data_IF_175682701079
#
_entry.id   IF_175682701079
#
_cell.length_a   1.000
_cell.length_b   1.000
_cell.length_c   1.000
_cell.angle_alpha   90.00
_cell.angle_beta   90.00
_cell.angle_gamma   90.00
#
_symmetry.space_group_name_H-M   'P 1'
#
loop_
_entity.id
_entity.type
_entity.pdbx_description
1 polymer ?
#
# COMPACT_ATOMS: atom_id res chain seq x y z
N UNK A 1 -43.81 2.63 47.12
CA UNK A 1 -42.84 3.20 46.43
C UNK A 1 -43.21 1.54 45.29
N UNK A 2 -44.45 1.74 44.73
CA UNK A 2 -44.95 2.87 43.43
C UNK A 2 -44.02 3.54 42.42
N UNK A 3 -43.79 2.63 41.51
CA UNK A 3 -43.45 2.95 40.03
C UNK A 3 -43.97 1.68 38.93
N UNK A 4 -45.29 2.25 39.22
CA UNK A 4 -46.23 2.37 37.57
C UNK A 4 -46.17 1.28 36.62
N UNK A 5 -47.29 0.80 36.20
CA UNK A 5 -47.35 -0.36 35.43
C UNK A 5 -47.50 0.39 33.51
N UNK A 6 -46.98 1.78 33.67
CA UNK A 6 -47.21 1.92 32.56
C UNK A 6 -45.65 2.18 31.72
N UNK A 7 -44.84 1.85 32.83
CA UNK A 7 -43.37 1.13 31.52
C UNK A 7 -42.99 -0.31 30.97
N UNK A 8 -44.55 -0.84 31.05
CA UNK A 8 -44.19 -1.97 30.44
C UNK A 8 -45.34 -2.20 29.00
N UNK A 9 -46.14 -1.03 29.25
CA UNK A 9 -46.57 -0.58 27.74
C UNK A 9 -46.29 -0.20 26.59
N UNK A 10 -45.36 0.72 26.95
CA UNK A 10 -44.31 1.24 26.00
C UNK A 10 -43.03 0.27 25.16
N UNK A 11 -43.39 -1.19 25.71
CA UNK A 11 -42.20 -1.65 24.69
C UNK A 11 -43.06 -2.85 23.74
N UNK A 12 -44.12 -3.29 23.70
CA UNK A 12 -44.96 -3.92 22.79
C UNK A 12 -45.51 -2.92 21.38
N UNK A 13 -45.05 -2.18 21.36
CA UNK A 13 -45.52 -1.18 20.40
C UNK A 13 -44.54 -0.80 19.15
N UNK A 14 -43.23 -1.81 19.16
CA UNK A 14 -42.49 -1.48 18.14
C UNK A 14 -42.09 -2.70 17.63
N UNK A 15 -42.66 -3.94 17.57
CA UNK A 15 -42.82 -5.58 16.83
C UNK A 15 -44.03 -4.79 15.60
N UNK A 16 -43.40 -4.26 14.92
CA UNK A 16 -44.23 -3.63 13.58
C UNK A 16 -43.73 -3.85 12.17
N UNK A 17 -43.24 -5.43 11.89
CA UNK A 17 -43.12 -5.60 10.94
C UNK A 17 -44.10 -5.22 9.79
N UNK A 18 -43.40 -3.75 8.85
CA UNK A 18 -43.83 -3.31 8.00
C UNK A 18 -43.56 -3.65 6.42
N UNK A 19 -43.68 -5.34 5.80
CA UNK A 19 -43.44 -5.11 4.51
C UNK A 19 -43.97 -4.11 3.61
N UNK A 20 -43.28 -3.82 3.25
CA UNK A 20 -43.04 -2.38 2.06
C UNK A 20 -43.61 -3.59 0.61
N UNK A 21 -44.30 -3.58 0.60
CA UNK A 21 -45.20 -3.65 -1.34
C UNK A 21 -44.35 -3.07 -2.33
N UNK A 22 -43.60 -3.86 -2.83
CA UNK A 22 -42.94 -3.04 -4.12
C UNK A 22 -43.69 -3.14 -5.24
N UNK A 23 -43.73 -1.79 -6.28
CA UNK A 23 -44.24 -1.58 -6.92
C UNK A 23 -43.70 -3.02 -8.11
N UNK A 24 -44.64 -3.52 -9.01
CA UNK A 24 -44.49 -4.13 -9.99
C UNK A 24 -44.93 -3.30 -10.97
N UNK A 25 -43.26 -3.11 -11.98
CA UNK A 25 -43.53 -2.28 -13.01
C UNK A 25 -42.50 -3.25 -13.84
N UNK A 26 -43.34 -3.45 -14.90
CA UNK A 26 -42.65 -4.44 -16.01
C UNK A 26 -41.90 -3.65 -16.75
N UNK A 27 -40.78 -3.45 -17.03
CA UNK A 27 -39.73 -3.26 -18.23
C UNK A 27 -39.03 -4.50 -18.54
N UNK A 28 -39.72 -5.08 -20.22
CA UNK A 28 -38.98 -6.17 -20.93
C UNK A 28 -37.85 -6.20 -21.10
N UNK A 29 -36.45 -5.95 -20.87
CA UNK A 29 -35.10 -6.08 -21.21
C UNK A 29 -35.16 -7.75 -21.82
N UNK A 30 -34.64 -6.70 -23.43
CA UNK A 30 -34.71 -7.88 -24.27
C UNK A 30 -33.08 -8.59 -23.74
N UNK A 31 -32.99 -10.33 -23.54
CA UNK A 31 -32.05 -10.53 -23.43
C UNK A 31 -31.15 -11.03 -25.07
N UNK A 32 -29.99 -10.28 -25.09
CA UNK A 32 -29.46 -10.45 -26.72
C UNK A 32 -28.45 -11.40 -26.56
N UNK A 33 -28.73 -12.45 -27.10
CA UNK A 33 -27.29 -13.86 -26.53
C UNK A 33 -26.12 -13.82 -27.21
N UNK A 34 -24.96 -13.89 -26.53
CA UNK A 34 -23.68 -13.04 -27.45
C UNK A 34 -23.70 -14.50 -28.47
N UNK A 35 -22.99 -14.11 -29.42
CA UNK A 35 -23.05 -14.97 -30.67
C UNK A 35 -21.95 -15.88 -30.46
N UNK A 36 -22.29 -16.99 -31.04
CA UNK A 36 -20.88 -18.39 -31.50
C UNK A 36 -20.16 -17.97 -31.98
N UNK A 37 -18.77 -17.44 -31.91
CA UNK A 37 -17.73 -17.38 -32.73
C UNK A 37 -16.92 -18.84 -32.96
N UNK A 38 -17.25 -19.74 -33.93
CA UNK A 38 -15.92 -20.92 -34.12
C UNK A 38 -14.66 -20.78 -33.77
N UNK A 39 -14.55 -22.05 -33.20
CA UNK A 39 -13.14 -22.27 -32.92
C UNK A 39 -12.30 -22.50 -33.78
N UNK A 40 -11.17 -22.37 -34.17
CA UNK A 40 -10.08 -22.01 -35.73
C UNK A 40 -9.35 -23.03 -34.68
N UNK A 41 -9.09 -24.52 -35.12
CA UNK A 41 -8.14 -25.44 -34.94
C UNK A 41 -7.00 -24.82 -35.93
N UNK A 42 -5.98 -24.52 -34.93
CA UNK A 42 -4.76 -24.51 -34.92
C UNK A 42 -3.91 -26.23 -34.73
N UNK A 43 -3.73 -26.54 -36.35
CA UNK A 43 -2.63 -27.29 -36.58
C UNK A 43 -1.80 -27.70 -35.82
N UNK A 44 -1.39 -29.14 -34.66
CA UNK A 44 -0.49 -29.41 -34.18
C UNK A 44 0.89 -29.93 -35.29
N UNK A 45 1.77 -29.12 -35.33
CA UNK A 45 3.05 -28.92 -35.88
C UNK A 45 3.82 -29.49 -34.96
N UNK A 46 4.54 -30.66 -35.42
CA UNK A 46 5.34 -31.62 -34.76
C UNK A 46 6.68 -30.97 -34.27
N UNK A 47 7.02 -31.29 -32.76
CA UNK A 47 8.15 -30.82 -32.25
C UNK A 47 8.65 -32.46 -31.71
N UNK A 48 9.77 -32.50 -32.75
CA UNK A 48 10.90 -33.45 -33.09
C UNK A 48 11.17 -33.51 -32.00
N UNK A 49 11.59 -34.65 -31.30
CA UNK A 49 12.34 -35.37 -29.76
C UNK A 49 14.18 -35.09 -30.55
N UNK A 50 14.85 -34.49 -29.88
CA UNK A 50 16.09 -34.43 -30.21
C UNK A 50 17.41 -34.98 -29.10
N UNK A 51 18.21 -35.61 -29.17
CA UNK A 51 18.30 -36.72 -28.17
C UNK A 51 19.17 -35.75 -26.38
N UNK A 52 19.19 -36.19 -25.50
CA UNK A 52 19.88 -35.88 -24.80
C UNK A 52 21.23 -36.01 -24.51
N UNK A 53 22.43 -35.51 -24.84
CA UNK A 53 23.59 -35.10 -24.53
C UNK A 53 24.31 -34.51 -23.58
N UNK A 54 24.49 -34.97 -22.14
CA UNK A 54 25.18 -34.46 -20.91
C UNK A 54 26.36 -33.66 -21.31
N UNK A 55 26.65 -32.91 -20.83
CA UNK A 55 27.89 -31.76 -20.96
C UNK A 55 27.51 -30.61 -19.81
N UNK A 56 28.53 -31.26 -18.42
CA UNK A 56 28.02 -30.64 -17.59
C UNK A 56 29.59 -29.53 -17.50
N UNK A 57 29.31 -28.09 -17.99
CA UNK A 57 29.82 -27.14 -17.23
C UNK A 57 29.07 -26.11 -16.98
N UNK A 58 28.22 -25.83 -15.99
CA UNK A 58 27.47 -24.66 -15.41
C UNK A 58 28.89 -23.67 -14.96
N UNK A 59 28.37 -22.19 -15.87
CA UNK A 59 29.94 -21.57 -15.56
C UNK A 59 29.50 -21.35 -13.95
N UNK A 60 30.28 -21.43 -12.73
CA UNK A 60 30.38 -21.36 -11.46
C UNK A 60 30.05 -19.54 -11.29
N UNK A 61 28.84 -19.33 -10.87
CA UNK A 61 28.28 -18.21 -10.76
C UNK A 61 29.03 -18.66 -9.16
N UNK A 62 29.36 -17.72 -7.97
CA UNK A 62 30.01 -17.71 -6.87
C UNK A 62 28.24 -17.08 -5.87
N UNK A 63 28.05 -18.08 -5.03
CA UNK A 63 26.33 -17.70 -4.53
C UNK A 63 26.82 -16.37 -3.44
N UNK A 64 27.63 -15.55 -3.37
CA UNK A 64 27.52 -14.53 -2.46
C UNK A 64 27.85 -13.36 -2.77
N UNK A 65 27.51 -12.57 -3.88
CA UNK A 65 27.00 -11.37 -4.07
C UNK A 65 25.30 -10.71 -3.96
N UNK A 66 25.46 -10.43 -2.52
CA UNK A 66 24.03 -9.88 -2.73
C UNK A 66 23.65 -8.78 -3.48
N UNK A 67 22.73 -8.24 -4.34
CA UNK A 67 22.84 -7.15 -5.18
C UNK A 67 23.29 -5.72 -4.57
N UNK A 68 24.67 -5.05 -4.82
CA UNK A 68 24.63 -3.67 -4.62
C UNK A 68 23.81 -2.79 -4.35
N UNK A 69 23.83 -2.28 -3.27
CA UNK A 69 22.90 -0.86 -3.30
C UNK A 69 22.93 -0.38 -4.14
N UNK A 70 21.31 0.51 -5.02
CA UNK A 70 21.38 1.86 -5.53
C UNK A 70 23.19 2.35 -5.53
N UNK A 71 23.63 2.82 -6.83
CA UNK A 71 25.22 3.82 -6.09
C UNK A 71 24.48 4.96 -5.62
N UNK A 72 24.80 5.36 -4.27
CA UNK A 72 24.87 6.60 -3.83
C UNK A 72 25.75 7.58 -5.09
N UNK A 73 25.12 8.81 -5.72
CA UNK A 73 25.54 9.69 -6.40
C UNK A 73 26.66 10.85 -5.70
N UNK A 74 27.96 10.64 -5.53
CA UNK A 74 28.42 11.64 -4.63
C UNK A 74 28.33 13.14 -5.02
N UNK A 75 28.13 13.90 -4.34
CA UNK A 75 27.51 15.18 -3.97
C UNK A 75 26.49 15.79 -3.96
N UNK A 76 25.75 14.67 -4.77
CA UNK A 76 23.78 14.99 -4.88
C UNK A 76 23.22 14.83 -3.73
N UNK A 77 22.24 15.55 -3.92
CA UNK A 77 21.60 16.05 -2.89
C UNK A 77 20.67 14.47 -2.25
N UNK A 78 20.65 14.18 -0.91
CA UNK A 78 19.83 13.12 -0.21
C UNK A 78 18.44 13.51 0.24
N UNK A 79 17.64 13.04 -0.01
CA UNK A 79 15.90 13.51 0.56
C UNK A 79 16.23 12.66 1.63
N UNK A 80 15.24 13.36 2.32
CA UNK A 80 14.73 12.68 3.92
C UNK A 80 13.86 12.26 4.18
N UNK A 81 13.56 10.65 3.89
CA UNK A 81 12.11 10.47 3.70
C UNK A 81 11.80 10.09 5.39
N UNK A 82 10.35 10.09 5.20
CA UNK A 82 10.16 9.10 6.49
C UNK A 82 9.07 8.19 6.52
N UNK A 83 9.24 6.59 7.02
CA UNK A 83 8.52 5.87 6.55
C UNK A 83 7.39 5.54 7.40
N UNK A 84 6.16 5.36 7.80
CA UNK A 84 5.38 5.24 8.64
C UNK A 84 5.36 3.65 8.31
N UNK A 85 5.36 2.18 9.17
CA UNK A 85 5.62 1.16 9.03
C UNK A 85 4.52 0.43 10.13
N UNK A 86 3.51 -0.25 9.72
CA UNK A 86 2.48 -1.31 10.66
C UNK A 86 3.67 -2.62 11.29
N UNK A 87 3.51 -2.69 12.53
CA UNK A 87 4.44 -3.29 13.42
C UNK A 87 4.10 -4.79 12.52
N UNK A 88 2.92 -5.31 12.17
CA UNK A 88 2.64 -6.39 11.78
C UNK A 88 3.61 -7.28 10.45
N UNK A 89 3.22 -6.17 9.53
CA UNK A 89 3.23 -6.29 7.57
C UNK A 89 4.79 -5.68 7.36
N UNK A 90 4.61 -4.41 7.56
CA UNK A 90 5.26 -3.64 6.77
C UNK A 90 6.83 -3.40 7.32
N UNK A 91 6.71 -3.32 8.76
CA UNK A 91 7.95 -3.58 9.31
C UNK A 91 8.90 -4.91 9.87
N UNK A 92 8.01 -6.06 9.82
CA UNK A 92 8.74 -7.35 9.34
C UNK A 92 9.04 -7.43 7.67
N UNK A 93 8.57 -6.63 6.92
CA UNK A 93 9.12 -6.85 5.57
C UNK A 93 10.30 -6.43 5.28
N UNK A 94 10.39 -5.15 5.92
CA UNK A 94 11.69 -4.42 6.35
C UNK A 94 12.60 -5.38 6.91
N UNK A 95 12.57 -6.12 8.20
CA UNK A 95 13.11 -6.99 8.83
C UNK A 95 13.82 -8.40 7.78
N UNK A 96 12.54 -8.52 6.94
CA UNK A 96 12.93 -9.61 5.88
C UNK A 96 13.78 -8.71 4.88
N UNK A 97 13.65 -7.41 4.45
CA UNK A 97 14.89 -7.35 3.44
C UNK A 97 16.25 -7.03 4.44
N UNK A 98 16.46 -6.91 5.58
CA UNK A 98 17.36 -6.97 6.36
C UNK A 98 18.03 -8.35 6.28
N UNK A 99 17.39 -9.37 7.31
CA UNK A 99 18.19 -10.44 6.94
C UNK A 99 18.27 -11.59 5.54
N UNK A 100 17.40 -11.04 4.74
CA UNK A 100 17.79 -11.52 3.44
C UNK A 100 19.00 -10.81 2.63
N UNK A 101 19.54 -9.40 3.54
CA UNK A 101 20.64 -9.00 2.72
C UNK A 101 20.25 -8.16 1.55
N UNK A 102 19.33 -7.74 1.35
CA UNK A 102 18.05 -7.21 0.30
C UNK A 102 18.92 -5.53 0.05
N UNK A 103 19.57 -5.20 -0.86
CA UNK A 103 20.13 -3.86 -1.04
C UNK A 103 18.92 -2.65 -1.21
N UNK A 104 18.67 -1.70 -0.63
CA UNK A 104 18.13 -0.63 -0.88
C UNK A 104 18.53 0.55 -0.58
N UNK A 105 18.27 1.93 -1.05
CA UNK A 105 18.55 3.15 -0.98
C UNK A 105 18.24 3.53 0.73
N UNK A 106 20.06 3.88 1.37
CA UNK A 106 19.43 4.50 2.91
C UNK A 106 18.95 5.79 3.27
N UNK A 107 18.51 6.19 2.69
CA UNK A 107 17.66 7.40 2.90
C UNK A 107 16.47 7.83 3.26
N UNK A 108 16.13 7.26 4.42
CA UNK A 108 14.83 6.74 5.00
C UNK A 108 14.96 6.43 6.63
N UNK A 109 14.02 7.12 7.14
CA UNK A 109 13.85 6.70 8.57
C UNK A 109 12.72 6.16 9.20
N UNK A 110 12.23 5.09 9.65
CA UNK A 110 10.96 4.24 9.80
C UNK A 110 10.49 4.35 10.82
N UNK A 111 9.51 5.02 11.15
CA UNK A 111 8.69 5.03 12.49
C UNK A 111 7.82 3.77 12.65
N UNK A 112 7.91 3.10 13.54
CA UNK A 112 6.88 1.83 14.11
C UNK A 112 5.22 2.16 14.45
N UNK A 113 4.48 1.80 13.74
CA UNK A 113 3.16 2.09 14.26
C UNK A 113 2.59 0.23 14.50
N UNK A 114 1.41 0.45 15.40
CA UNK A 114 0.73 -1.02 15.70
C UNK A 114 0.04 -1.69 14.39
N UNK A 115 -0.69 -0.73 13.43
CA UNK A 115 -1.22 -0.66 12.60
C UNK A 115 -1.52 0.85 11.80
N UNK A 116 -1.06 0.89 10.37
CA UNK A 116 -1.19 2.21 9.66
C UNK A 116 -2.97 2.24 9.77
N UNK A 117 -3.72 2.18 10.42
CA UNK A 117 -4.88 2.82 10.57
C UNK A 117 -4.47 3.75 11.90
N UNK A 118 -3.31 3.52 12.05
CA UNK A 118 -3.06 4.75 13.73
C UNK A 118 -2.68 6.26 13.32
N UNK A 119 -1.93 5.94 11.56
CA UNK A 119 -1.55 7.08 10.72
C UNK A 119 -2.69 8.08 10.86
N UNK A 120 -2.65 9.07 11.15
CA UNK A 120 -3.62 10.43 11.03
C UNK A 120 -2.84 11.69 10.16
N UNK A 121 -3.51 12.72 9.41
CA UNK A 121 -3.07 13.59 8.96
C UNK A 121 -1.96 14.36 9.59
N UNK A 122 -2.07 14.83 11.32
CA UNK A 122 -1.46 15.21 12.13
C UNK A 122 -0.11 14.96 12.09
N UNK A 123 -0.10 13.65 11.96
CA UNK A 123 1.36 12.47 11.85
C UNK A 123 2.38 12.80 10.53
N UNK A 124 1.92 12.62 9.54
CA UNK A 124 2.08 13.61 7.94
C UNK A 124 3.01 14.69 7.88
N UNK A 125 1.83 15.38 8.11
CA UNK A 125 1.85 16.96 8.38
C UNK A 125 3.21 17.32 9.10
N UNK A 126 3.25 16.71 10.49
CA UNK A 126 4.21 17.60 11.31
C UNK A 126 5.35 16.64 10.58
N UNK A 127 5.64 15.80 9.82
CA UNK A 127 6.89 14.94 9.61
C UNK A 127 6.94 16.64 8.18
N UNK A 128 6.63 16.75 7.29
CA UNK A 128 6.89 17.61 6.57
C UNK A 128 7.06 18.50 7.28
N UNK A 129 6.42 19.38 8.72
CA UNK A 129 6.95 20.23 9.37
C UNK A 129 8.17 20.56 9.72
N UNK A 130 8.91 19.29 10.16
CA UNK A 130 10.31 19.03 10.67
C UNK A 130 10.97 18.47 8.96
N UNK A 131 10.72 19.09 7.96
CA UNK A 131 12.06 18.53 7.17
C UNK A 131 11.60 17.63 6.50
N UNK A 132 10.49 16.47 6.55
CA UNK A 132 11.05 15.61 5.52
C UNK A 132 10.73 15.90 3.86
N UNK A 133 11.36 15.49 3.25
CA UNK A 133 11.25 15.70 1.92
C UNK A 133 10.26 14.60 1.23
N UNK A 134 9.66 13.27 1.60
CA UNK A 134 8.46 12.68 1.64
C UNK A 134 8.52 12.13 2.55
N UNK A 135 6.90 11.50 2.84
CA UNK A 135 6.28 10.74 3.68
C UNK A 135 6.06 9.21 3.09
N UNK A 136 5.92 8.15 3.17
CA UNK A 136 5.32 6.86 3.27
C UNK A 136 4.66 6.10 4.25
N UNK A 137 3.60 5.99 3.80
CA UNK A 137 3.39 5.07 4.69
C UNK A 137 2.75 3.70 4.31
N UNK A 138 3.05 3.07 5.04
CA UNK A 138 2.93 1.50 4.57
C UNK A 138 2.20 0.41 5.67
N UNK A 139 1.22 -0.48 4.88
CA UNK A 139 0.94 -1.07 6.23
C UNK A 139 0.60 -2.32 5.19
N UNK A 140 -0.13 -3.79 5.96
CA UNK A 140 -1.03 -5.10 5.78
C UNK A 140 -1.52 -4.79 4.36
N UNK A 141 -1.48 -5.69 3.23
CA UNK A 141 -2.33 -6.43 2.30
C UNK A 141 -4.13 -6.07 2.97
N UNK A 142 -4.99 -5.56 1.97
CA UNK A 142 -6.43 -5.65 2.53
C UNK A 142 -6.62 -7.32 2.63
N UNK A 143 -7.61 -7.65 3.60
CA UNK A 143 -7.70 -9.26 4.34
C UNK A 143 -7.11 -9.95 5.05
N UNK A 144 -5.57 -8.97 5.16
CA UNK A 144 -4.45 -9.42 6.22
C UNK A 144 -4.05 -8.59 7.12
N UNK A 145 -5.12 -7.22 7.51
CA UNK A 145 -4.76 -6.65 8.82
C UNK A 145 -5.08 -7.10 9.87
N UNK A 146 -4.05 -7.38 10.74
CA UNK A 146 -3.89 -8.13 12.26
C UNK A 146 -5.08 -7.33 12.63
N UNK A 147 -5.72 -6.00 12.68
CA UNK A 147 -6.81 -5.45 13.24
C UNK A 147 -7.82 -5.33 12.54
N UNK A 148 -8.43 -6.08 11.43
CA UNK A 148 -8.75 -6.66 10.38
C UNK A 148 -9.39 -5.43 9.64
N UNK A 149 -9.88 -4.21 9.90
CA UNK A 149 -10.01 -2.92 8.91
C UNK A 149 -9.05 -1.60 9.08
N UNK A 150 -8.32 -1.96 10.20
CA UNK A 150 -7.68 -0.68 10.45
C UNK A 150 -6.67 -0.65 9.24
N UNK A 151 -6.33 -1.23 7.76
CA UNK A 151 -5.68 -0.71 6.85
C UNK A 151 -6.77 0.09 5.49
N UNK A 152 -8.30 -0.27 5.97
CA UNK A 152 -8.89 0.01 4.98
C UNK A 152 -9.08 1.68 5.69
N UNK A 153 -9.45 2.34 7.20
CA UNK A 153 -9.91 3.16 7.41
C UNK A 153 -8.38 4.29 7.17
N UNK A 154 -7.00 3.38 6.68
CA UNK A 154 -5.98 4.28 6.69
C UNK A 154 -5.96 4.88 4.75
N UNK A 155 -6.60 4.52 4.31
CA UNK A 155 -6.96 4.57 3.02
C UNK A 155 -7.85 5.85 3.01
N UNK A 156 -9.38 6.20 3.72
CA UNK A 156 -9.73 7.10 4.28
C UNK A 156 -9.21 8.39 4.69
N UNK A 157 -8.63 8.01 5.47
CA UNK A 157 -7.70 8.65 6.34
C UNK A 157 -6.33 9.65 5.39
N UNK A 158 -5.53 8.26 4.60
CA UNK A 158 -4.67 8.98 3.81
C UNK A 158 -5.20 9.94 2.37
N UNK A 159 -6.32 9.51 1.77
CA UNK A 159 -6.95 10.47 1.03
C UNK A 159 -7.61 12.09 1.12
N UNK A 160 -7.85 12.26 2.62
CA UNK A 160 -8.44 13.42 3.29
C UNK A 160 -6.69 13.87 3.85
N UNK A 161 -5.64 12.98 3.75
CA UNK A 161 -4.37 13.39 4.11
C UNK A 161 -3.63 14.09 2.46
N UNK A 162 -4.06 13.80 1.48
CA UNK A 162 -3.64 13.92 0.72
C UNK A 162 -4.27 15.85 -0.15
N UNK A 163 -5.69 15.30 0.10
CA UNK A 163 -6.31 16.54 -0.28
C UNK A 163 -5.85 18.05 0.89
N UNK A 164 -5.42 17.74 1.91
CA UNK A 164 -4.81 18.64 2.81
C UNK A 164 -3.04 19.36 2.41
N UNK A 165 -2.78 18.02 1.63
CA UNK A 165 -1.21 18.34 1.59
C UNK A 165 -1.05 19.06 0.11
N UNK A 166 -1.94 18.61 -0.59
CA UNK A 166 -2.33 19.56 -1.77
C UNK A 166 -3.01 20.59 -1.61
N UNK A 167 -3.93 21.14 -1.02
CA UNK A 167 -3.96 22.69 -0.29
C UNK A 167 -2.84 23.22 0.19
N UNK A 168 -1.92 22.97 0.79
CA UNK A 168 -0.76 23.40 1.36
C UNK A 168 0.31 23.57 0.24
N UNK A 169 -0.12 23.33 -0.93
CA UNK A 169 0.84 23.11 -2.17
C UNK A 169 2.28 22.38 -2.20
N UNK A 170 1.98 21.32 -1.52
CA UNK A 170 3.25 20.41 -1.29
C UNK A 170 2.55 19.46 -2.39
N UNK A 171 3.65 18.89 -3.38
CA UNK A 171 3.80 18.21 -4.09
C UNK A 171 3.34 16.90 -3.65
N UNK A 172 1.74 16.20 -4.43
CA UNK A 172 1.26 14.55 -4.53
C UNK A 172 2.48 13.79 -4.63
N UNK A 173 3.76 13.87 -5.16
CA UNK A 173 4.59 12.99 -5.47
C UNK A 173 5.17 12.58 -3.96
N UNK A 174 5.14 13.54 -2.91
CA UNK A 174 5.87 13.57 -1.56
C UNK A 174 5.34 12.76 -0.59
N UNK A 175 4.05 11.87 -1.17
CA UNK A 175 2.69 11.74 -0.25
C UNK A 175 2.99 9.90 -0.86
N UNK A 176 3.06 8.97 -0.42
CA UNK A 176 2.84 8.06 -0.62
C UNK A 176 2.10 6.11 0.06
N UNK A 177 1.23 5.86 -0.19
CA UNK A 177 0.80 4.50 0.15
C UNK A 177 0.98 3.35 -0.04
N UNK A 178 1.45 2.35 0.78
CA UNK A 178 2.14 1.17 -0.16
C UNK A 178 1.15 0.29 1.00
N UNK A 179 1.34 -1.26 0.33
CA UNK A 179 0.46 -2.36 1.13
C UNK A 179 1.86 -3.68 1.03
N UNK A 180 2.54 -3.99 2.03
CA UNK A 180 3.71 -4.66 2.00
C UNK A 180 3.33 -5.44 3.16
N UNK A 181 3.02 -7.02 2.78
CA UNK A 181 3.57 -8.33 3.63
C UNK A 181 4.57 -8.69 4.56
N UNK A 182 4.44 -9.03 5.44
CA UNK A 182 5.95 -9.58 6.18
C UNK A 182 6.65 -10.35 5.57
N UNK A 183 6.62 -11.55 4.63
CA UNK A 183 7.39 -11.94 3.76
C UNK A 183 7.86 -11.33 2.52
N UNK A 184 7.70 -9.91 2.26
CA UNK A 184 7.61 -9.30 0.85
C UNK A 184 8.62 -8.34 0.86
N UNK A 185 9.99 -9.21 1.60
CA UNK A 185 10.55 -7.99 1.42
C UNK A 185 11.45 -7.55 0.47
N UNK A 186 11.81 -8.22 -0.77
CA UNK A 186 11.80 -7.72 -2.37
C UNK A 186 10.98 -6.74 -2.72
N UNK A 187 9.96 -6.36 -2.16
CA UNK A 187 8.67 -5.33 -2.90
C UNK A 187 9.12 -4.03 -1.82
N UNK A 188 9.38 -4.09 -0.45
CA UNK A 188 10.29 -3.54 0.40
C UNK A 188 10.92 -2.79 0.17
N UNK A 189 12.09 -3.13 -0.61
CA UNK A 189 13.62 -2.80 -1.56
C UNK A 189 12.98 -1.67 -2.76
N UNK A 190 12.56 -2.75 -3.01
CA UNK A 190 12.16 -1.68 -4.50
C UNK A 190 11.13 -0.47 -4.48
N UNK A 191 10.22 -0.83 -3.34
CA UNK A 191 9.14 0.45 -3.08
C UNK A 191 10.29 1.85 -2.14
N UNK A 192 11.04 1.29 -1.26
CA UNK A 192 11.86 2.41 -1.20
C UNK A 192 12.58 2.80 -1.89
N UNK A 193 13.59 2.44 -3.02
CA UNK A 193 13.86 2.32 -4.14
C UNK A 193 13.43 3.34 -4.86
N UNK A 194 12.35 3.36 -5.08
CA UNK A 194 11.01 3.80 -6.56
C UNK A 194 11.02 5.38 -5.70
N UNK A 195 10.40 5.43 -4.39
CA UNK A 195 9.81 6.43 -4.26
C UNK A 195 10.91 7.31 -3.58
N UNK A 196 12.48 6.82 -3.06
CA UNK A 196 13.41 7.95 -3.00
C UNK A 196 13.56 8.50 -4.39
N UNK A 197 13.58 8.01 -5.60
CA UNK A 197 13.86 8.11 -6.60
C UNK A 197 13.00 9.46 -7.30
N UNK A 198 11.84 8.92 -6.83
CA UNK A 198 10.72 9.80 -6.96
C UNK A 198 10.77 11.16 -6.48
N UNK A 199 11.28 10.88 -4.78
CA UNK A 199 11.53 12.52 -4.27
C UNK A 199 12.32 13.20 -5.01
N UNK A 200 13.30 12.30 -5.53
CA UNK A 200 14.62 13.01 -5.45
C UNK A 200 14.36 13.60 -7.13
N UNK A 201 13.52 13.43 -7.90
CA UNK A 201 13.15 13.96 -8.97
C UNK A 201 12.24 15.22 -8.82
N UNK A 202 12.11 15.25 -7.45
CA UNK A 202 10.90 16.61 -7.09
C UNK A 202 11.93 17.78 -6.66
N UNK A 203 13.10 17.34 -6.05
CA UNK A 203 13.96 17.69 -5.38
C UNK A 203 13.83 18.32 -3.67
N UNK A 204 14.07 19.05 -3.21
CA UNK A 204 14.15 19.68 -2.05
C UNK A 204 12.63 20.25 -1.51
N UNK A 205 12.09 19.28 -0.16
CA UNK A 205 10.80 19.89 -0.19
C UNK A 205 10.71 21.81 0.26
N UNK A 206 9.97 22.44 -0.20
CA UNK A 206 9.39 23.78 -0.58
C UNK A 206 9.40 24.60 1.12
N UNK A 207 9.58 23.38 2.48
CA UNK A 207 8.97 23.44 3.45
C UNK A 207 10.59 23.39 4.31
N UNK A 208 11.36 23.15 3.62
CA UNK A 208 12.64 22.97 4.71
C UNK A 208 13.85 23.93 4.85
N UNK A 209 13.77 24.89 3.78
CA UNK A 209 13.98 26.23 3.57
C UNK A 209 13.91 27.04 5.09
N UNK A 210 12.78 26.86 5.87
CA UNK A 210 12.02 27.89 6.65
C UNK A 210 13.05 27.76 7.86
N UNK A 211 13.44 26.09 8.31
CA UNK A 211 14.42 25.59 9.26
C UNK A 211 16.20 26.02 9.39
N UNK A 212 16.43 26.00 7.98
CA UNK A 212 17.94 26.55 8.29
C UNK A 212 17.84 28.00 8.82
N UNK A 213 17.01 28.45 8.44
CA UNK A 213 16.91 30.11 8.73
C UNK A 213 16.78 30.42 10.03
N UNK A 214 15.79 29.50 11.28
CA UNK A 214 15.27 29.24 12.56
C UNK A 214 16.08 29.38 13.77
#
# INVERSE_FOLDING_TARGET
>A
MTASKEQREADKSRTGTRAKKSPKTGAKAKTKAPAKKTSKKITQETVKEAPAKTADKSPKTTPDAAPKAPAEIPGAWNPRIVVFACNWCSYAGADTAGVSRIQHQPHFRMIRVMCSGRIQAGFVLHAFEKGADGVLVSGCHFGDCHYIFGNHRAVEQFEKTMNVVKLLGIEEGRLRLEWISAAEGVRFAAVINEFTDQVRKLGPSPLTSRQEAA
#
